data_IF_213769699499
#
_entry.id   IF_213769699499
#
_cell.length_a   1.000
_cell.length_b   1.000
_cell.length_c   1.000
_cell.angle_alpha   90.00
_cell.angle_beta   90.00
_cell.angle_gamma   90.00
#
_symmetry.space_group_name_H-M   'P 1'
#
loop_
_entity.id
_entity.type
_entity.pdbx_description
1 polymer ?
#
# COMPACT_ATOMS: atom_id res chain seq x y z
N UNK A 1 27.29 4.53 -20.43
CA UNK A 1 26.42 4.39 -19.81
C UNK A 1 25.49 5.13 -18.90
N UNK A 2 24.90 5.86 -19.09
CA UNK A 2 24.25 7.04 -18.94
C UNK A 2 22.92 6.35 -17.81
N UNK A 3 23.03 6.17 -16.82
CA UNK A 3 22.65 5.33 -15.02
C UNK A 3 21.64 6.20 -15.03
N UNK A 4 21.96 7.97 -14.78
CA UNK A 4 20.93 8.28 -14.58
C UNK A 4 19.61 8.47 -15.53
N UNK A 5 19.85 8.80 -16.41
CA UNK A 5 18.84 8.85 -17.73
C UNK A 5 17.81 7.34 -17.75
N UNK A 6 18.32 6.09 -17.41
CA UNK A 6 17.72 4.90 -17.41
C UNK A 6 16.44 4.97 -16.38
N UNK A 7 17.54 5.38 -15.01
CA UNK A 7 17.02 5.58 -13.68
C UNK A 7 15.70 6.79 -13.59
N UNK A 8 15.68 7.68 -14.37
CA UNK A 8 14.62 8.83 -14.74
C UNK A 8 13.60 8.20 -15.20
N UNK A 9 14.31 7.59 -16.53
CA UNK A 9 13.13 6.57 -17.14
C UNK A 9 12.28 5.84 -16.62
N UNK A 10 12.60 5.28 -15.80
CA UNK A 10 12.51 3.68 -15.02
C UNK A 10 11.21 5.00 -13.96
N UNK A 11 11.63 5.35 -13.56
CA UNK A 11 10.72 6.24 -12.49
C UNK A 11 9.80 7.05 -12.93
N UNK A 12 9.96 7.56 -14.20
CA UNK A 12 8.89 7.65 -15.32
C UNK A 12 7.57 6.70 -15.77
N UNK A 13 8.49 5.76 -15.71
CA UNK A 13 7.13 4.44 -16.30
C UNK A 13 7.21 3.38 -15.20
N UNK A 14 7.36 4.03 -13.95
CA UNK A 14 6.92 3.53 -12.41
C UNK A 14 5.77 3.50 -12.68
N UNK A 15 4.92 1.90 -12.98
CA UNK A 15 3.60 2.10 -12.68
C UNK A 15 3.14 2.33 -11.13
N UNK A 16 2.84 3.37 -10.68
CA UNK A 16 1.71 4.01 -9.80
C UNK A 16 0.68 3.02 -9.67
N UNK A 17 0.34 2.73 -8.74
CA UNK A 17 -0.92 2.14 -8.40
C UNK A 17 -2.09 2.75 -7.60
N UNK A 18 -2.64 3.71 -7.67
CA UNK A 18 -3.83 3.97 -6.23
C UNK A 18 -4.78 2.95 -5.76
N UNK A 19 -4.75 2.06 -4.70
CA UNK A 19 -5.59 1.79 -4.50
C UNK A 19 -6.41 2.27 -3.69
N UNK A 20 -7.59 1.52 -3.89
CA UNK A 20 -8.73 1.85 -2.75
C UNK A 20 -8.83 1.04 -1.75
N UNK A 21 -9.10 0.96 -0.25
CA UNK A 21 -9.03 -0.08 0.19
C UNK A 21 -10.16 0.03 1.37
N UNK A 22 -11.32 -0.99 1.08
CA UNK A 22 -12.69 -0.37 1.46
C UNK A 22 -13.00 -1.65 2.97
N UNK A 23 -13.16 -1.37 3.81
CA UNK A 23 -13.38 -2.34 5.08
C UNK A 23 -14.70 -2.74 5.24
N UNK A 24 -14.80 -4.61 4.64
CA UNK A 24 -15.94 -5.37 4.57
C UNK A 24 -16.52 -5.30 5.77
N UNK A 25 -17.51 -5.50 5.86
CA UNK A 25 -18.83 -6.08 7.09
C UNK A 25 -18.24 -7.42 7.68
N UNK A 26 -18.08 -8.42 6.99
CA UNK A 26 -17.59 -9.53 7.48
C UNK A 26 -16.22 -9.49 7.50
N UNK A 27 -15.00 -9.21 6.98
CA UNK A 27 -13.56 -9.08 7.06
C UNK A 27 -12.92 -7.88 7.88
N UNK A 28 -12.22 -8.79 9.40
CA UNK A 28 -11.52 -8.10 10.06
C UNK A 28 -10.27 -7.30 9.21
N UNK A 29 -9.88 -5.96 9.38
CA UNK A 29 -8.85 -5.38 8.59
C UNK A 29 -8.74 -5.35 7.29
N UNK A 30 -7.96 -5.25 6.96
CA UNK A 30 -7.50 -5.58 5.54
C UNK A 30 -6.76 -6.20 4.08
N UNK A 31 -6.64 -7.63 5.18
CA UNK A 31 -5.67 -8.50 4.38
C UNK A 31 -4.57 -8.76 3.73
N UNK A 32 -3.78 -7.73 4.55
CA UNK A 32 -2.29 -7.70 3.62
C UNK A 32 -1.26 -7.63 5.00
N UNK A 33 0.08 -7.58 4.49
CA UNK A 33 1.27 -7.91 5.57
C UNK A 33 2.09 -6.81 4.46
N UNK A 34 2.43 -5.73 5.61
CA UNK A 34 3.69 -4.79 5.48
C UNK A 34 5.13 -6.05 5.94
N UNK A 35 5.97 -6.41 4.81
CA UNK A 35 7.62 -6.28 5.85
C UNK A 35 8.22 -5.48 6.52
N UNK A 36 8.08 -5.99 7.62
CA UNK A 36 8.49 -5.56 8.86
C UNK A 36 10.53 -4.98 8.56
N UNK A 37 10.02 -3.34 8.67
CA UNK A 37 11.32 -2.91 8.21
C UNK A 37 11.55 -1.16 9.24
N UNK A 38 12.69 -1.37 9.63
CA UNK A 38 12.63 -0.26 10.53
C UNK A 38 12.23 1.37 9.67
N UNK A 39 12.33 1.73 8.44
CA UNK A 39 11.82 2.57 7.61
C UNK A 39 12.06 2.71 6.33
N UNK A 40 11.34 3.15 5.82
CA UNK A 40 11.36 3.30 3.82
C UNK A 40 12.53 2.95 3.43
N UNK A 41 12.29 1.88 2.36
CA UNK A 41 11.05 1.59 1.46
C UNK A 41 10.04 0.49 2.05
N UNK A 42 8.58 0.47 2.30
CA UNK A 42 7.78 -0.17 2.82
C UNK A 42 7.27 -1.11 1.94
N UNK A 43 7.30 -2.70 1.72
CA UNK A 43 6.60 -3.46 1.04
C UNK A 43 5.79 -4.09 1.37
N UNK A 44 4.86 -4.68 0.50
CA UNK A 44 3.50 -5.75 0.53
C UNK A 44 4.15 -7.04 0.41
N UNK A 45 4.12 -7.42 1.74
CA UNK A 45 4.86 -9.09 1.77
C UNK A 45 3.81 -9.86 1.51
N UNK A 46 2.68 -9.78 2.14
CA UNK A 46 1.86 -10.77 1.37
C UNK A 46 0.11 -10.49 1.09
N UNK A 47 -0.64 -10.59 0.34
CA UNK A 47 -1.99 -10.34 0.49
C UNK A 47 -2.91 -11.04 0.16
N UNK A 48 -4.09 -11.74 1.35
CA UNK A 48 -4.82 -12.48 1.61
C UNK A 48 -5.87 -12.41 0.56
N UNK A 49 -6.13 -13.80 -0.49
CA UNK A 49 -7.22 -14.22 -1.83
C UNK A 49 -8.38 -13.81 -0.75
N UNK A 50 -9.33 -13.07 -1.56
CA UNK A 50 -10.49 -12.51 -1.41
C UNK A 50 -10.75 -11.25 -0.05
N UNK A 51 -9.84 -10.85 -0.16
CA UNK A 51 -9.93 -9.34 1.04
C UNK A 51 -10.03 -8.29 0.44
N UNK A 52 -10.53 -6.82 1.04
CA UNK A 52 -10.40 -5.51 0.97
C UNK A 52 -9.12 -5.28 0.16
N UNK A 53 -7.62 -5.56 0.62
CA UNK A 53 -6.59 -5.44 0.00
C UNK A 53 -6.65 -6.01 -1.76
N UNK A 54 -6.81 -7.24 -1.62
CA UNK A 54 -6.77 -7.91 -3.12
C UNK A 54 -7.95 -7.27 -3.99
N UNK A 55 -9.31 -7.12 -3.81
CA UNK A 55 -10.53 -6.35 -4.51
C UNK A 55 -9.55 -5.08 -4.85
N UNK A 56 -9.34 -4.04 -3.61
CA UNK A 56 -8.71 -2.50 -3.97
C UNK A 56 -7.52 -2.74 -5.14
N UNK A 57 -7.02 -3.91 -5.18
CA UNK A 57 -5.53 -4.11 -6.25
C UNK A 57 -4.63 -3.98 -6.08
N UNK A 58 -4.32 -3.96 -4.64
CA UNK A 58 -2.86 -4.27 -3.96
C UNK A 58 -2.06 -5.82 -4.50
N UNK A 59 -0.77 -5.24 -4.87
CA UNK A 59 -0.50 -6.53 -5.04
C UNK A 59 1.20 -6.68 -4.09
N UNK A 60 1.66 -7.75 -3.78
CA UNK A 60 2.81 -8.69 -3.43
C UNK A 60 3.53 -8.06 -4.03
N UNK A 61 4.46 -7.24 -3.17
CA UNK A 61 6.28 -6.52 -3.51
C UNK A 61 5.38 -5.16 -4.11
N UNK A 62 4.77 -4.82 -4.17
CA UNK A 62 4.29 -3.24 -3.94
C UNK A 62 5.22 -2.46 -3.42
N UNK A 63 5.42 -0.94 -3.57
CA UNK A 63 6.23 -0.42 -2.85
C UNK A 63 5.12 0.50 -2.31
N UNK A 64 4.78 0.76 -0.64
CA UNK A 64 3.94 1.88 -0.77
C UNK A 64 4.67 3.48 -0.29
N UNK A 65 4.22 3.89 -1.56
CA UNK A 65 4.75 5.50 -1.63
C UNK A 65 4.16 6.40 -0.88
N UNK A 66 2.60 6.21 -0.64
CA UNK A 66 1.65 7.06 0.09
C UNK A 66 0.39 6.10 0.53
N UNK A 67 0.29 6.68 1.79
CA UNK A 67 -1.18 6.07 2.47
C UNK A 67 -2.21 7.28 2.59
N UNK A 68 -3.08 7.68 1.86
CA UNK A 68 -3.89 8.63 1.97
C UNK A 68 -3.32 9.71 1.44
N UNK A 69 -3.54 10.97 2.05
CA UNK A 69 -2.78 12.03 2.02
C UNK A 69 -1.08 12.35 2.81
N UNK A 70 -1.00 11.28 3.13
CA UNK A 70 0.87 11.14 3.48
C UNK A 70 1.78 10.04 2.87
N UNK A 71 3.08 11.01 2.74
CA UNK A 71 4.31 10.15 2.50
C UNK A 71 4.48 9.54 2.99
N UNK A 72 4.79 7.96 2.69
CA UNK A 72 5.02 6.95 3.57
C UNK A 72 6.62 7.24 3.44
N UNK A 73 7.24 7.70 3.39
CA UNK A 73 8.94 7.94 3.05
C UNK A 73 9.09 8.96 4.45
N UNK A 74 8.07 9.52 5.26
CA UNK A 74 8.13 10.46 6.34
C UNK A 74 7.80 10.22 7.36
N UNK A 75 7.45 8.94 7.61
CA UNK A 75 6.72 8.02 8.43
C UNK A 75 7.30 7.03 8.88
N UNK A 76 7.66 6.45 10.29
CA UNK A 76 7.78 5.47 10.93
C UNK A 76 7.09 4.30 10.82
N UNK A 77 7.49 3.08 10.57
CA UNK A 77 6.30 1.74 10.42
C UNK A 77 4.99 1.52 10.95
N UNK A 78 5.28 2.19 12.84
CA UNK A 78 4.28 2.48 13.70
C UNK A 78 3.47 3.84 13.33
N UNK A 79 3.78 4.60 13.02
CA UNK A 79 3.12 5.40 12.05
C UNK A 79 2.31 5.51 10.84
N UNK A 80 2.65 4.72 10.47
CA UNK A 80 2.42 3.99 8.58
C UNK A 80 0.99 3.18 9.28
N UNK A 81 0.78 2.40 10.07
CA UNK A 81 0.36 1.57 10.50
C UNK A 81 -1.02 2.18 11.10
N UNK A 82 -0.76 3.60 12.10
CA UNK A 82 -2.08 4.07 12.25
C UNK A 82 -2.73 4.68 11.54
N UNK A 83 -1.98 4.99 9.95
CA UNK A 83 -2.30 5.71 8.89
C UNK A 83 -3.51 4.81 8.26
N UNK A 84 -2.90 3.52 7.67
CA UNK A 84 -4.07 2.70 6.84
C UNK A 84 -5.42 1.82 8.18
N UNK A 85 -4.99 2.14 9.24
CA UNK A 85 -5.91 1.25 10.17
C UNK A 85 -7.03 2.52 10.90
N UNK A 86 -7.18 3.38 10.27
CA UNK A 86 -8.11 4.39 10.12
C UNK A 86 -9.14 3.79 9.19
N UNK A 87 -10.32 3.47 10.16
CA UNK A 87 -11.24 2.83 9.75
C UNK A 87 -12.20 3.92 9.02
N UNK A 88 -12.52 3.43 7.51
CA UNK A 88 -13.31 4.09 6.93
C UNK A 88 -14.22 3.27 6.45
N UNK A 89 -15.53 2.54 7.20
CA UNK A 89 -16.33 2.02 6.88
C UNK A 89 -16.93 2.14 5.39
N UNK A 90 -17.00 1.40 4.07
CA UNK A 90 -17.48 1.19 2.86
C UNK A 90 -19.48 0.80 3.41
N UNK A 91 -20.43 1.80 2.95
CA UNK A 91 -21.17 1.30 2.87
C UNK A 91 -22.01 0.09 1.49
N UNK A 92 -20.60 -0.13 0.97
CA UNK A 92 -20.87 -0.62 -0.33
C UNK A 92 -20.78 -2.34 -0.23
N UNK A 93 -22.00 -2.99 0.20
CA UNK A 93 -21.58 -4.65 0.18
C UNK A 93 -21.16 -5.41 -0.85
N UNK A 94 -20.18 -5.90 -0.56
CA UNK A 94 -19.64 -6.78 -1.90
C UNK A 94 -20.29 -7.82 -1.34
#
# INVERSE_FOLDING_TARGET
MNTELDNFNALRNAKCRRCHLCLWSNYVGFGFTLARALGPPYIIEDVESNSPAAAGGLRIRDIVRAVNDKNAFELSFDELKKYYSKRTRCTRSY
#
